data_IF_590817738849
#
_entry.id   IF_590817738849
#
_cell.length_a   1.000
_cell.length_b   1.000
_cell.length_c   1.000
_cell.angle_alpha   90.00
_cell.angle_beta   90.00
_cell.angle_gamma   90.00
#
_symmetry.space_group_name_H-M   'P 1'
#
loop_
_entity.id
_entity.type
_entity.pdbx_description
1 polymer ?
#
# COMPACT_ATOMS: atom_id res chain seq x y z
N UNK A 1 -3.39 22.85 25.28
CA UNK A 1 -4.41 21.02 25.58
C UNK A 1 -5.42 21.66 25.14
N UNK A 2 -5.66 21.80 23.79
CA UNK A 2 -6.90 22.09 23.11
C UNK A 2 -6.90 21.82 21.39
N UNK A 3 -7.05 20.90 20.75
CA UNK A 3 -6.56 20.29 19.62
C UNK A 3 -7.56 19.34 19.74
N UNK A 4 -9.18 19.14 19.31
CA UNK A 4 -10.35 18.94 18.41
C UNK A 4 -9.47 17.34 18.27
N UNK A 5 -10.78 16.30 19.11
CA UNK A 5 -11.21 14.77 19.08
C UNK A 5 -12.81 15.16 18.14
N UNK A 6 -12.50 16.36 16.89
CA UNK A 6 -14.27 16.26 16.13
C UNK A 6 -13.53 15.88 14.83
N UNK A 7 -13.48 13.99 14.74
CA UNK A 7 -13.76 13.26 13.35
C UNK A 7 -13.99 12.12 13.60
N UNK A 8 -14.19 11.51 14.53
CA UNK A 8 -14.42 9.95 14.60
C UNK A 8 -15.54 9.13 14.16
N UNK A 9 -17.42 10.18 14.98
CA UNK A 9 -18.51 9.04 15.20
C UNK A 9 -18.80 9.16 13.91
N UNK A 10 -18.18 9.51 12.57
CA UNK A 10 -18.84 8.77 11.24
C UNK A 10 -18.45 7.67 10.43
N UNK A 11 -17.53 7.48 10.72
CA UNK A 11 -16.91 6.38 10.21
C UNK A 11 -17.38 4.57 10.66
N UNK A 12 -18.06 4.02 9.95
CA UNK A 12 -18.42 2.45 10.04
C UNK A 12 -17.14 1.65 10.16
N UNK A 13 -17.42 0.78 11.77
CA UNK A 13 -16.63 0.40 12.50
C UNK A 13 -15.72 -0.82 11.17
N UNK A 14 -16.36 -0.71 9.89
CA UNK A 14 -15.53 -1.48 8.86
C UNK A 14 -14.47 -0.79 8.18
N UNK A 15 -15.07 0.31 8.02
CA UNK A 15 -13.52 0.98 7.61
C UNK A 15 -12.59 1.81 8.72
N UNK A 16 -13.05 1.20 9.59
CA UNK A 16 -11.54 1.93 10.74
C UNK A 16 -11.02 0.84 10.62
N UNK A 17 -10.98 -0.69 10.70
CA UNK A 17 -10.00 -1.88 10.71
C UNK A 17 -9.65 -1.82 9.34
N UNK A 18 -9.87 -1.30 8.17
CA UNK A 18 -9.63 -1.20 6.98
C UNK A 18 -8.09 0.22 7.36
N UNK A 19 -8.45 1.41 7.70
CA UNK A 19 -7.28 2.48 7.83
C UNK A 19 -6.35 1.68 8.76
N UNK A 20 -6.82 1.44 10.02
CA UNK A 20 -6.22 0.66 11.04
C UNK A 20 -4.59 -0.29 10.12
N UNK A 21 -5.28 -1.20 9.13
CA UNK A 21 -4.64 -2.24 8.36
C UNK A 21 -3.76 -1.70 7.11
N UNK A 22 -4.14 -0.43 6.45
CA UNK A 22 -3.40 0.47 6.17
C UNK A 22 -2.55 0.96 6.76
N UNK A 23 -2.85 1.28 8.02
CA UNK A 23 -1.43 2.32 8.59
C UNK A 23 -0.53 1.46 9.04
N UNK A 24 -0.96 0.11 9.39
CA UNK A 24 0.21 -0.72 9.45
C UNK A 24 0.73 -1.41 8.68
N UNK A 25 0.64 -1.37 7.27
CA UNK A 25 1.21 -2.17 5.99
C UNK A 25 1.90 -0.58 5.84
N UNK A 26 1.52 0.53 5.86
CA UNK A 26 2.36 1.80 5.51
C UNK A 26 3.49 2.02 6.75
N UNK A 27 2.95 1.90 7.48
CA UNK A 27 4.46 1.85 8.91
C UNK A 27 5.43 0.65 8.94
N UNK A 28 4.45 -0.77 8.00
CA UNK A 28 5.65 -1.69 8.35
C UNK A 28 5.97 -2.03 6.80
N UNK A 29 5.75 -1.72 5.82
CA UNK A 29 5.92 -1.93 4.56
C UNK A 29 5.30 -3.20 3.94
N UNK A 30 5.36 -3.54 3.25
CA UNK A 30 4.87 -4.61 2.54
C UNK A 30 5.52 -5.48 2.26
N UNK A 31 6.26 -7.05 2.14
CA UNK A 31 6.91 -7.37 1.04
C UNK A 31 6.48 -7.95 -0.13
N UNK A 32 6.15 -7.86 -1.57
CA UNK A 32 5.56 -8.08 -3.01
C UNK A 32 6.65 -9.07 -3.31
N UNK A 33 6.01 -10.28 -3.79
CA UNK A 33 6.77 -11.18 -4.87
C UNK A 33 6.22 -11.91 -6.35
N UNK A 34 6.54 -11.49 -7.05
CA UNK A 34 6.00 -11.75 -8.29
C UNK A 34 6.69 -11.85 -9.65
N UNK A 35 6.02 -12.08 -10.72
CA UNK A 35 6.57 -11.78 -12.01
C UNK A 35 5.98 -11.19 -12.88
N UNK A 36 6.96 -10.23 -13.34
CA UNK A 36 6.80 -8.78 -14.38
C UNK A 36 7.34 -9.64 -15.87
N UNK A 37 6.30 -9.04 -17.02
CA UNK A 37 6.70 -9.80 -18.86
C UNK A 37 6.81 -8.38 -18.93
N UNK A 38 7.89 -8.16 -20.14
CA UNK A 38 7.88 -6.80 -20.91
C UNK A 38 7.52 -7.60 -21.94
N UNK A 39 6.47 -7.54 -23.03
CA UNK A 39 6.29 -7.59 -24.09
C UNK A 39 5.93 -7.05 -25.18
N UNK A 40 6.18 -6.62 -26.53
CA UNK A 40 6.14 -6.12 -27.58
C UNK A 40 5.88 -6.90 -28.51
N UNK A 41 4.52 -6.33 -29.33
CA UNK A 41 3.94 -6.94 -30.53
C UNK A 41 3.26 -8.52 -30.46
N UNK A 42 3.01 -8.84 -29.33
CA UNK A 42 2.00 -9.69 -28.87
C UNK A 42 3.79 -11.05 -28.36
N UNK A 43 4.88 -10.63 -28.44
CA UNK A 43 5.87 -11.51 -28.08
C UNK A 43 6.48 -11.32 -26.98
N UNK A 44 6.80 -11.86 -25.84
CA UNK A 44 7.59 -11.90 -24.97
C UNK A 44 8.54 -11.82 -24.95
N UNK A 45 9.69 -10.47 -24.65
CA UNK A 45 11.05 -10.35 -24.31
C UNK A 45 11.77 -10.41 -23.30
N UNK A 46 11.37 -10.03 -22.02
CA UNK A 46 11.97 -10.00 -20.61
C UNK A 46 11.04 -10.61 -19.97
N UNK A 47 11.60 -11.24 -18.30
CA UNK A 47 10.77 -11.53 -17.77
C UNK A 47 11.68 -11.60 -16.34
N UNK A 48 11.06 -10.60 -15.26
CA UNK A 48 11.64 -10.21 -14.11
C UNK A 48 11.07 -10.71 -13.08
N UNK A 49 11.88 -11.38 -12.16
CA UNK A 49 11.50 -11.88 -11.16
C UNK A 49 11.52 -11.01 -10.08
N UNK A 50 10.23 -10.87 -9.60
CA UNK A 50 10.29 -9.57 -8.35
C UNK A 50 10.21 -9.80 -6.94
N UNK A 51 11.32 -9.38 -6.41
CA UNK A 51 11.14 -9.44 -4.57
C UNK A 51 11.33 -7.91 -4.41
N UNK A 52 10.47 -7.24 -3.68
CA UNK A 52 10.14 -5.66 -3.39
C UNK A 52 9.66 -5.53 -1.72
N UNK A 53 9.93 -4.48 -1.51
CA UNK A 53 9.71 -4.09 -0.01
C UNK A 53 8.75 -2.70 -0.81
N UNK A 54 7.37 -2.58 -0.23
CA UNK A 54 7.00 -1.66 -0.31
C UNK A 54 5.98 -0.74 0.36
N UNK A 55 6.60 0.73 1.19
CA UNK A 55 6.55 1.25 1.85
C UNK A 55 6.35 2.95 1.54
N UNK A 56 5.69 3.77 2.59
CA UNK A 56 4.99 5.02 2.59
C UNK A 56 6.15 5.77 2.34
N UNK A 57 6.00 6.66 1.64
CA UNK A 57 6.96 8.11 1.59
C UNK A 57 6.00 9.06 1.76
N UNK A 58 6.72 9.68 2.60
CA UNK A 58 5.77 11.21 3.12
C UNK A 58 6.74 12.37 1.45
N UNK A 59 5.57 13.03 0.92
CA UNK A 59 6.12 13.95 -0.05
C UNK A 59 6.33 15.34 0.79
N UNK A 60 7.30 15.44 0.61
CA UNK A 60 7.78 16.57 1.32
C UNK A 60 7.35 18.03 0.79
#
# INVERSE_FOLDING_TARGET
MTRDVVADDRIPPERVALVDLLDRLLAGGVVLTGDLVLSIADVDLVRVSLRAIITSIEAA
#
